data_IF_717927497444
#
_entry.id   IF_717927497444
#
_cell.length_a   1.000
_cell.length_b   1.000
_cell.length_c   1.000
_cell.angle_alpha   90.00
_cell.angle_beta   90.00
_cell.angle_gamma   90.00
#
_symmetry.space_group_name_H-M   'P 1'
#
loop_
_entity.id
_entity.type
_entity.pdbx_description
1 polymer ?
#
# COMPACT_ATOMS: atom_id res chain seq x y z
N UNK A 1 13.78 25.22 -5.70
CA UNK A 1 14.28 23.94 -5.57
C UNK A 1 12.56 23.16 -5.70
N UNK A 2 12.61 22.36 -6.76
CA UNK A 2 11.25 21.33 -7.35
C UNK A 2 11.53 20.54 -5.70
N UNK A 3 9.68 20.13 -5.29
CA UNK A 3 9.69 19.07 -4.16
C UNK A 3 9.64 17.54 -4.70
N UNK A 4 10.40 17.17 -3.91
CA UNK A 4 11.20 15.77 -4.52
C UNK A 4 10.10 15.02 -3.45
N UNK A 5 9.87 13.55 -4.17
CA UNK A 5 9.55 12.98 -2.98
C UNK A 5 9.97 11.19 -3.86
N UNK A 6 10.39 10.54 -2.96
CA UNK A 6 10.80 9.24 -3.41
C UNK A 6 9.99 8.25 -3.18
N UNK A 7 9.32 7.37 -3.67
CA UNK A 7 8.57 6.54 -3.31
C UNK A 7 8.74 4.78 -2.96
N UNK A 8 7.96 4.30 -1.92
CA UNK A 8 8.57 2.77 -1.48
C UNK A 8 9.49 2.31 -2.62
N UNK A 9 9.38 2.02 -4.10
CA UNK A 9 9.99 1.31 -4.87
C UNK A 9 11.44 2.04 -5.50
N UNK A 10 11.56 3.34 -4.94
CA UNK A 10 12.63 4.22 -4.86
C UNK A 10 12.47 5.02 -6.20
N UNK A 11 11.46 5.23 -6.71
CA UNK A 11 11.15 6.01 -7.84
C UNK A 11 11.00 7.89 -7.48
N UNK A 12 11.91 8.35 -7.62
CA UNK A 12 11.96 10.00 -7.18
C UNK A 12 10.67 10.77 -7.74
N UNK A 13 10.14 11.41 -8.09
CA UNK A 13 8.96 12.03 -8.41
C UNK A 13 9.09 13.69 -7.84
N UNK A 14 8.37 14.70 -8.69
CA UNK A 14 9.07 16.04 -8.62
C UNK A 14 7.69 16.71 -9.19
N UNK A 15 7.02 17.26 -7.69
CA UNK A 15 6.01 18.07 -7.93
C UNK A 15 5.36 19.40 -8.71
N UNK A 16 5.08 19.53 -9.41
CA UNK A 16 4.65 20.15 -10.57
C UNK A 16 3.06 20.83 -10.34
N UNK A 17 3.01 22.08 -11.13
CA UNK A 17 1.46 22.66 -11.40
C UNK A 17 1.18 22.78 -12.58
N UNK A 18 -0.12 22.23 -12.83
CA UNK A 18 -0.84 22.55 -14.27
C UNK A 18 -2.01 23.54 -14.27
N UNK A 19 -3.01 23.48 -14.94
CA UNK A 19 -4.24 23.72 -15.00
C UNK A 19 -5.29 22.52 -15.51
N UNK A 20 -5.98 21.90 -15.22
CA UNK A 20 -7.02 21.59 -15.75
C UNK A 20 -8.02 21.94 -17.23
N UNK A 21 -8.49 20.94 -17.93
CA UNK A 21 -9.26 21.71 -18.98
C UNK A 21 -9.97 22.84 -18.65
N UNK A 22 -10.84 22.59 -17.45
CA UNK A 22 -11.36 24.02 -17.19
C UNK A 22 -11.07 25.13 -15.94
N UNK A 23 -9.41 24.93 -16.12
CA UNK A 23 -8.56 26.14 -15.82
C UNK A 23 -8.28 26.02 -14.55
N UNK A 24 -8.90 25.16 -13.29
CA UNK A 24 -8.54 24.75 -12.53
C UNK A 24 -7.32 24.29 -11.89
N UNK A 25 -6.47 24.87 -11.04
CA UNK A 25 -5.03 24.41 -10.64
C UNK A 25 -4.75 23.16 -10.54
N UNK A 26 -4.54 22.42 -10.55
CA UNK A 26 -3.96 21.17 -10.42
C UNK A 26 -2.43 20.80 -9.88
N UNK A 27 -2.32 19.46 -9.17
CA UNK A 27 -1.06 19.50 -8.58
C UNK A 27 -0.82 18.04 -9.08
N UNK A 28 0.37 17.66 -9.52
CA UNK A 28 0.02 16.08 -9.40
C UNK A 28 2.09 15.96 -9.70
N UNK A 29 2.47 14.65 -9.72
CA UNK A 29 3.64 14.34 -9.38
C UNK A 29 4.35 13.95 -10.64
N UNK A 30 5.61 14.14 -11.42
CA UNK A 30 6.01 13.94 -12.44
C UNK A 30 7.51 13.25 -12.17
N UNK A 31 7.85 12.33 -13.18
CA UNK A 31 8.80 11.81 -12.80
C UNK A 31 10.25 12.82 -13.32
N UNK A 32 9.83 13.19 -14.28
CA UNK A 32 11.35 14.75 -14.69
C UNK A 32 10.52 15.63 -14.07
N UNK A 33 11.85 16.57 -13.57
CA UNK A 33 11.35 17.85 -13.00
C UNK A 33 10.92 18.53 -14.58
N UNK A 34 9.57 19.85 -14.06
CA UNK A 34 8.92 20.30 -15.17
C UNK A 34 9.20 22.24 -15.24
N UNK A 35 9.45 22.71 -15.55
CA UNK A 35 9.52 24.67 -15.91
C UNK A 35 8.40 25.03 -14.33
N UNK A 36 7.22 24.67 -14.35
CA UNK A 36 5.95 24.53 -13.48
C UNK A 36 6.51 23.86 -12.27
N UNK A 37 7.00 23.73 -11.63
CA UNK A 37 7.64 23.53 -10.40
C UNK A 37 7.41 23.74 -8.96
N UNK A 38 6.73 22.88 -8.10
CA UNK A 38 6.50 23.76 -6.92
C UNK A 38 7.32 22.81 -6.17
N UNK A 39 8.07 23.89 -4.75
CA UNK A 39 9.25 23.60 -4.19
C UNK A 39 7.84 23.32 -2.67
N UNK A 40 7.24 23.72 -2.05
CA UNK A 40 6.48 22.88 -0.83
C UNK A 40 5.12 22.90 -1.43
N UNK A 41 4.26 21.58 -0.29
CA UNK A 41 3.29 20.98 -0.51
C UNK A 41 2.14 22.11 -0.19
N UNK A 42 1.20 22.51 -1.21
CA UNK A 42 0.07 23.07 -1.00
C UNK A 42 -0.98 23.10 0.18
N UNK A 43 -1.02 24.19 0.74
CA UNK A 43 -2.19 24.13 2.24
C UNK A 43 -3.46 23.06 1.71
N UNK A 44 -3.55 22.05 2.74
CA UNK A 44 -5.04 21.34 2.71
C UNK A 44 -4.95 19.82 1.80
N UNK A 45 -3.45 19.61 1.01
CA UNK A 45 -3.06 18.65 0.33
C UNK A 45 -2.30 18.05 0.92
N UNK A 46 -1.81 16.66 0.77
CA UNK A 46 -0.92 15.67 1.31
C UNK A 46 -0.42 14.88 0.18
N UNK A 47 1.06 14.19 0.47
CA UNK A 47 1.36 13.04 -0.45
C UNK A 47 0.70 11.66 -0.39
N UNK A 48 0.40 11.47 -1.61
CA UNK A 48 -0.53 9.63 -1.20
C UNK A 48 0.30 9.12 -2.31
N UNK A 49 0.98 8.00 -1.76
CA UNK A 49 1.01 6.54 -2.17
C UNK A 49 0.13 5.73 -2.53
N UNK A 50 0.00 5.43 -3.92
CA UNK A 50 -1.14 4.29 -3.97
C UNK A 50 -0.50 3.33 -3.87
N UNK A 51 -1.17 2.07 -2.77
CA UNK A 51 -0.68 1.03 -2.07
C UNK A 51 -0.89 -0.55 -3.28
N UNK A 52 -1.42 -0.26 -4.40
CA UNK A 52 -1.34 -1.15 -5.43
C UNK A 52 -0.26 -1.09 -6.52
N UNK A 53 -0.14 0.46 -6.85
CA UNK A 53 0.79 0.65 -8.05
C UNK A 53 2.17 1.38 -7.23
N UNK A 54 2.26 1.83 -6.62
CA UNK A 54 3.63 2.77 -5.97
C UNK A 54 3.71 4.17 -6.58
N UNK A 55 2.00 4.40 -7.34
CA UNK A 55 2.24 5.47 -7.70
C UNK A 55 1.70 7.04 -6.89
N UNK A 56 2.81 8.00 -6.67
CA UNK A 56 2.45 9.18 -5.98
C UNK A 56 1.25 9.69 -6.65
N UNK A 57 0.74 10.86 -5.67
CA UNK A 57 -0.28 11.86 -5.99
C UNK A 57 -0.63 12.83 -4.91
N UNK A 58 -0.61 14.01 -5.58
CA UNK A 58 -0.70 15.04 -4.87
C UNK A 58 -2.83 15.39 -4.46
N UNK A 59 -2.84 15.04 -3.39
CA UNK A 59 -4.54 14.65 -2.93
C UNK A 59 -4.60 15.46 -1.77
N UNK A 60 -6.40 15.99 -2.10
CA UNK A 60 -6.71 16.82 -0.65
C UNK A 60 -6.99 16.02 0.37
N UNK A 61 -6.25 16.74 1.88
CA UNK A 61 -6.60 15.99 3.20
C UNK A 61 -7.97 15.76 3.10
N UNK A 62 -8.25 14.02 3.40
CA UNK A 62 -9.51 13.95 3.72
C UNK A 62 -10.02 13.48 5.78
N UNK A 63 -11.16 14.09 5.72
CA UNK A 63 -11.02 13.47 7.09
C UNK A 63 -10.99 11.92 7.49
N UNK A 64 -10.32 11.81 8.72
CA UNK A 64 -9.86 10.63 8.82
C UNK A 64 -10.95 10.08 10.28
N UNK A 65 -11.85 8.98 9.55
CA UNK A 65 -12.65 8.18 10.57
C UNK A 65 -12.15 7.01 11.51
N UNK A 66 -10.54 6.53 11.18
CA UNK A 66 -10.52 5.55 11.81
C UNK A 66 -9.05 5.83 12.60
N UNK A 67 -9.44 5.95 13.65
CA UNK A 67 -8.09 6.25 14.93
C UNK A 67 -7.06 5.98 14.31
N UNK A 68 -6.04 6.77 14.75
CA UNK A 68 -4.28 6.54 14.79
C UNK A 68 -3.94 4.68 15.65
N UNK A 69 -4.48 4.98 16.90
CA UNK A 69 -4.99 3.25 17.50
C UNK A 69 -5.23 2.70 16.45
N UNK A 70 -6.14 2.13 16.12
CA UNK A 70 -6.87 1.56 15.04
C UNK A 70 -5.98 0.93 14.05
N UNK A 71 -5.71 2.28 13.70
CA UNK A 71 -4.62 1.89 12.28
C UNK A 71 -3.31 0.85 12.52
N UNK A 72 -2.71 1.50 13.71
CA UNK A 72 -1.52 0.89 14.48
C UNK A 72 -2.45 -0.80 15.21
N UNK A 73 -2.86 -0.67 15.41
CA UNK A 73 -3.01 -1.82 15.81
C UNK A 73 -3.53 -2.92 14.90
N UNK A 74 -4.04 -3.08 13.58
CA UNK A 74 -3.71 -3.53 12.23
C UNK A 74 -2.61 -3.39 11.65
N UNK A 75 -2.00 -3.06 11.67
CA UNK A 75 -0.14 -3.04 11.34
C UNK A 75 0.38 -3.38 12.13
N UNK A 76 0.50 -3.72 13.69
CA UNK A 76 0.97 -4.48 14.21
C UNK A 76 0.65 -5.87 14.00
N UNK A 77 -0.65 -6.30 13.61
CA UNK A 77 -1.01 -7.71 13.77
C UNK A 77 -0.70 -7.87 12.63
N UNK A 78 -0.50 -7.71 11.26
CA UNK A 78 -0.53 -7.75 10.00
C UNK A 78 1.27 -7.40 10.02
N UNK A 79 2.06 -7.15 11.04
CA UNK A 79 3.74 -7.06 11.18
C UNK A 79 3.65 -8.43 11.92
N UNK A 80 3.18 -8.82 12.45
CA UNK A 80 3.38 -9.71 13.46
C UNK A 80 3.27 -11.31 12.74
N UNK A 81 2.50 -11.11 11.88
CA UNK A 81 2.56 -12.24 10.53
C UNK A 81 4.17 -12.84 10.26
N UNK A 82 4.28 -13.85 10.59
CA UNK A 82 5.62 -14.76 9.88
C UNK A 82 4.91 -15.18 8.69
N UNK A 83 4.63 -15.00 7.52
CA UNK A 83 4.26 -14.89 6.29
C UNK A 83 5.35 -15.16 5.28
N UNK A 84 5.37 -15.96 3.86
CA UNK A 84 6.24 -15.55 2.93
C UNK A 84 6.27 -14.60 2.12
N UNK A 85 4.36 -13.57 2.32
CA UNK A 85 4.31 -12.68 1.50
C UNK A 85 4.66 -11.41 2.44
N UNK A 86 4.71 -10.21 1.60
CA UNK A 86 4.88 -8.84 2.43
C UNK A 86 3.26 -8.19 2.50
N UNK A 87 3.25 -7.24 3.63
CA UNK A 87 1.63 -7.08 3.70
C UNK A 87 2.01 -5.02 3.62
N UNK A 88 1.40 -4.40 3.06
CA UNK A 88 0.66 -2.93 3.19
C UNK A 88 -0.72 -2.63 3.95
N UNK A 89 -0.76 -1.56 4.80
CA UNK A 89 -1.43 -1.31 5.24
C UNK A 89 -2.29 0.23 4.57
N UNK A 90 -3.01 0.17 3.85
CA UNK A 90 -3.75 2.14 3.77
C UNK A 90 -4.74 1.99 4.69
N UNK A 91 -4.96 3.46 5.43
CA UNK A 91 -6.27 3.75 5.90
C UNK A 91 -6.48 4.99 5.06
N UNK A 92 -7.55 4.79 4.72
CA UNK A 92 -8.52 5.62 3.97
C UNK A 92 -10.26 6.07 4.33
N UNK A 93 -10.66 7.53 4.48
CA UNK A 93 -11.52 7.15 4.72
C UNK A 93 -12.24 6.57 6.27
N UNK A 94 -12.92 5.98 6.25
CA UNK A 94 -13.80 4.69 6.81
C UNK A 94 -13.11 3.62 7.05
N UNK A 95 -12.07 3.30 5.65
CA UNK A 95 -11.45 2.43 5.33
C UNK A 95 -10.34 2.14 6.01
N UNK A 96 -9.40 0.83 6.41
CA UNK A 96 -8.20 -0.45 6.74
C UNK A 96 -8.29 -0.98 5.64
N UNK A 97 -7.39 -1.05 4.06
CA UNK A 97 -7.47 -2.22 3.49
C UNK A 97 -5.61 -2.56 3.71
N UNK A 98 -5.70 -3.93 3.80
CA UNK A 98 -4.93 -4.70 4.07
C UNK A 98 -4.17 -4.88 2.50
N UNK A 99 -3.29 -5.00 1.93
CA UNK A 99 -2.54 -5.34 0.75
C UNK A 99 -1.98 -6.84 1.12
N UNK A 100 -1.32 -7.12 -0.08
CA UNK A 100 -0.53 -8.52 -0.07
C UNK A 100 0.43 -8.18 -1.29
N UNK A 101 1.54 -8.75 -1.29
CA UNK A 101 2.54 -8.66 -2.63
C UNK A 101 2.62 -9.22 -3.01
N UNK A 102 2.26 -9.36 -4.75
CA UNK A 102 2.21 -10.02 -5.78
C UNK A 102 3.87 -10.88 -5.95
N UNK A 103 4.63 -10.40 -5.22
CA UNK A 103 6.21 -10.87 -5.83
C UNK A 103 6.23 -11.97 -5.05
N UNK A 104 6.57 -13.08 -6.37
CA UNK A 104 6.54 -14.45 -5.46
C UNK A 104 8.18 -14.45 -5.04
N UNK A 105 8.59 -15.90 -4.28
CA UNK A 105 9.57 -15.63 -3.85
C UNK A 105 10.76 -16.23 -4.95
N UNK A 106 10.37 -17.22 -5.85
CA UNK A 106 11.35 -17.39 -7.05
C UNK A 106 11.82 -16.79 -7.40
N UNK A 107 10.88 -15.63 -8.11
CA UNK A 107 10.91 -14.50 -8.81
C UNK A 107 11.98 -14.09 -8.03
N UNK A 108 12.11 -13.23 -6.96
CA UNK A 108 12.97 -12.59 -5.91
C UNK A 108 14.19 -13.46 -5.94
N UNK A 109 14.33 -14.70 -6.21
CA UNK A 109 15.88 -15.64 -6.14
C UNK A 109 16.00 -15.83 -7.19
N UNK A 110 15.32 -15.74 -8.57
CA UNK A 110 16.13 -15.08 -9.70
C UNK A 110 16.73 -14.07 -10.07
N UNK A 111 16.45 -12.73 -9.52
CA UNK A 111 16.50 -11.38 -9.29
C UNK A 111 17.89 -11.62 -8.89
N UNK A 112 17.82 -12.37 -7.44
CA UNK A 112 19.05 -12.23 -7.12
C UNK A 112 19.93 -13.27 -7.78
N UNK A 113 19.78 -14.34 -7.93
CA UNK A 113 20.98 -15.01 -8.92
C UNK A 113 21.31 -14.38 -10.06
N UNK A 114 20.45 -13.65 -10.71
CA UNK A 114 21.06 -12.88 -12.32
C UNK A 114 21.90 -11.93 -11.77
N UNK A 115 21.84 -11.36 -10.76
CA UNK A 115 22.89 -10.11 -9.80
C UNK A 115 24.01 -10.95 -9.38
N UNK A 116 23.94 -11.63 -9.03
CA UNK A 116 24.96 -12.71 -8.65
C UNK A 116 25.53 -12.81 -9.65
N UNK A 117 25.59 -13.46 -10.67
CA UNK A 117 25.56 -14.09 -11.73
C UNK A 117 26.36 -12.56 -12.69
N UNK A 118 26.00 -11.55 -12.53
CA UNK A 118 25.83 -10.23 -13.36
C UNK A 118 27.60 -9.79 -13.07
N UNK A 119 27.75 -10.02 -11.71
CA UNK A 119 29.36 -9.69 -10.71
C UNK A 119 30.60 -10.20 -11.22
N UNK A 120 32.05 -9.60 -10.92
CA UNK A 120 33.04 -10.21 -11.05
C UNK A 120 33.07 -10.16 -9.90
N UNK A 121 34.30 -11.30 -9.19
CA UNK A 121 34.44 -12.03 -7.93
C UNK A 121 35.95 -10.65 -7.39
N UNK A 122 35.17 -9.47 -7.40
CA UNK A 122 36.22 -8.70 -6.89
C UNK A 122 36.06 -7.82 -5.28
N UNK A 123 36.80 -7.74 -4.75
CA UNK A 123 36.23 -7.02 -3.34
C UNK A 123 35.30 -5.65 -3.28
N UNK A 124 34.38 -5.69 -2.48
CA UNK A 124 33.62 -4.48 -2.76
C UNK A 124 32.25 -4.78 -2.92
N UNK A 125 31.43 -6.11 -2.70
CA UNK A 125 30.26 -6.14 -3.18
C UNK A 125 29.26 -4.93 -2.81
N UNK A 126 28.41 -4.05 -3.64
CA UNK A 126 27.18 -2.90 -2.77
C UNK A 126 26.03 -3.69 -2.87
N UNK A 127 26.44 -5.05 -1.28
CA UNK A 127 24.99 -5.27 -0.90
C UNK A 127 24.12 -4.63 -0.86
N UNK A 128 24.15 -3.00 -0.84
CA UNK A 128 23.05 -2.19 -0.34
C UNK A 128 22.10 -2.03 -1.44
N UNK A 129 23.16 -1.40 -2.92
CA UNK A 129 22.27 -1.44 -4.00
C UNK A 129 21.53 -2.86 -4.38
N UNK A 130 22.07 -3.91 -3.94
CA UNK A 130 21.04 -5.19 -4.43
C UNK A 130 19.99 -5.39 -3.37
N UNK A 131 20.19 -5.42 -2.58
CA UNK A 131 18.93 -5.57 -1.50
C UNK A 131 18.19 -4.43 -1.74
N UNK A 132 18.36 -3.13 -2.05
CA UNK A 132 17.56 -2.12 -2.98
C UNK A 132 16.85 -2.36 -3.50
N UNK A 133 17.54 -3.07 -4.82
CA UNK A 133 17.21 -3.80 -5.89
C UNK A 133 15.80 -4.92 -5.82
N UNK A 134 15.96 -5.65 -4.98
CA UNK A 134 15.17 -6.71 -4.80
C UNK A 134 14.20 -6.59 -3.68
N UNK A 135 14.28 -5.17 -2.68
CA UNK A 135 13.07 -4.51 -1.93
C UNK A 135 12.06 -3.91 -3.18
N UNK A 136 12.26 -3.28 -3.96
CA UNK A 136 12.33 -2.34 -4.61
C UNK A 136 10.96 -3.17 -5.32
N UNK A 137 12.01 -4.24 -6.22
CA UNK A 137 11.05 -5.48 -7.10
C UNK A 137 10.04 -5.90 -6.10
N UNK A 138 10.26 -6.19 -5.05
CA UNK A 138 9.28 -6.93 -4.08
C UNK A 138 7.95 -5.73 -3.93
N UNK A 139 8.16 -4.64 -3.57
CA UNK A 139 6.91 -3.66 -3.48
C UNK A 139 6.46 -2.79 -4.45
N UNK A 140 6.70 -3.31 -5.93
CA UNK A 140 6.04 -2.86 -6.70
C UNK A 140 4.70 -3.15 -7.10
N UNK A 141 4.05 -4.21 -6.87
CA UNK A 141 2.69 -5.02 -7.03
C UNK A 141 2.40 -5.30 -6.03
N UNK A 142 1.20 -4.52 -5.30
CA UNK A 142 0.05 -5.15 -4.41
C UNK A 142 -0.94 -5.16 -4.60
N UNK A 143 -2.17 -6.32 -4.40
CA UNK A 143 -3.10 -6.84 -4.49
C UNK A 143 -4.23 -6.96 -3.22
N UNK A 144 -5.58 -5.97 -3.49
CA UNK A 144 -5.92 -5.96 -2.06
C UNK A 144 -6.75 -7.47 -1.60
N UNK A 145 -6.11 -7.44 -0.07
CA UNK A 145 -6.78 -8.93 0.48
C UNK A 145 -8.15 -8.66 1.11
N UNK A 146 -7.92 -7.97 2.69
CA UNK A 146 -8.47 -8.01 3.22
C UNK A 146 -8.90 -6.32 3.63
N UNK A 147 -9.99 -5.97 3.93
CA UNK A 147 -10.67 -4.79 4.40
C UNK A 147 -11.64 -4.59 5.66
N UNK A 148 -11.17 -3.88 7.01
CA UNK A 148 -12.25 -3.74 7.71
C UNK A 148 -12.72 -1.86 7.04
N UNK A 149 -13.89 -1.82 7.67
CA UNK A 149 -14.59 -0.93 7.44
C UNK A 149 -15.48 -0.07 8.74
N UNK A 150 -15.25 0.96 8.90
CA UNK A 150 -16.34 1.25 9.96
C UNK A 150 -17.76 1.65 9.14
N UNK A 151 -18.54 0.98 9.76
CA UNK A 151 -20.17 0.75 9.50
C UNK A 151 -20.91 1.65 10.20
N UNK A 152 -20.72 1.99 11.81
CA UNK A 152 -21.55 2.75 12.39
C UNK A 152 -20.65 3.70 13.51
N UNK A 153 -20.13 4.91 13.02
CA UNK A 153 -19.57 5.72 13.77
C UNK A 153 -19.86 5.71 15.62
N UNK A 154 -20.66 6.15 15.82
CA UNK A 154 -21.38 6.18 16.98
C UNK A 154 -21.07 4.66 17.96
N UNK A 155 -21.26 4.03 17.43
CA UNK A 155 -21.32 2.63 17.93
C UNK A 155 -19.88 1.87 17.91
N UNK A 156 -19.48 2.83 17.28
CA UNK A 156 -17.93 1.75 16.07
C UNK A 156 -17.97 0.71 16.01
N UNK A 157 -19.25 0.22 15.50
CA UNK A 157 -19.26 -1.39 14.89
C UNK A 157 -18.34 -1.09 13.47
N UNK A 158 -17.88 -2.12 13.22
CA UNK A 158 -16.49 -2.81 12.15
C UNK A 158 -17.67 -3.80 11.60
N UNK A 159 -17.25 -3.76 10.46
CA UNK A 159 -17.58 -5.13 9.02
C UNK A 159 -16.35 -5.11 8.43
N UNK A 160 -15.81 -6.27 8.27
CA UNK A 160 -14.90 -7.30 7.21
C UNK A 160 -15.80 -7.68 6.25
N UNK A 161 -14.82 -7.46 5.59
CA UNK A 161 -14.83 -7.78 4.08
C UNK A 161 -13.15 -8.72 3.27
N UNK A 162 -13.22 -9.61 2.46
CA UNK A 162 -11.87 -10.26 1.74
C UNK A 162 -12.45 -9.84 0.25
N UNK A 163 -11.13 -9.82 -0.26
CA UNK A 163 -11.30 -9.76 -1.94
C UNK A 163 -11.96 -10.74 -2.61
N UNK A 164 -12.65 -10.68 -3.54
CA UNK A 164 -13.10 -11.83 -4.52
C UNK A 164 -12.49 -11.69 -5.92
N UNK A 165 -12.16 -12.34 -6.16
CA UNK A 165 -11.10 -12.99 -7.24
C UNK A 165 -11.38 -13.47 -8.33
N UNK A 166 -13.23 -14.11 -8.27
CA UNK A 166 -13.79 -14.52 -9.29
C UNK A 166 -14.70 -13.39 -9.70
N UNK A 167 -14.25 -12.80 -10.78
CA UNK A 167 -14.79 -11.66 -11.51
C UNK A 167 -16.73 -11.42 -11.50
N UNK A 168 -17.24 -10.39 -10.83
CA UNK A 168 -18.33 -10.48 -11.23
C UNK A 168 -18.47 -8.74 -10.03
N UNK A 169 -19.86 -7.98 -10.67
CA UNK A 169 -19.69 -6.35 -10.29
C UNK A 169 -19.11 -6.18 -8.80
N UNK A 170 -19.42 -6.71 -7.69
CA UNK A 170 -18.36 -5.82 -6.39
C UNK A 170 -17.32 -7.01 -5.94
N UNK A 171 -15.90 -6.44 -5.89
CA UNK A 171 -14.98 -7.17 -5.52
C UNK A 171 -14.87 -7.77 -4.13
N UNK A 172 -15.88 -7.55 -3.18
CA UNK A 172 -15.47 -7.69 -1.77
C UNK A 172 -16.46 -8.61 -1.25
N UNK A 173 -16.46 -9.75 -0.60
CA UNK A 173 -17.22 -10.59 0.02
C UNK A 173 -17.79 -10.33 2.09
N UNK A 174 -18.67 -9.88 1.92
CA UNK A 174 -18.35 -9.87 4.09
C UNK A 174 -18.43 -11.13 4.09
N UNK A 175 -17.66 -10.28 5.34
CA UNK A 175 -17.23 -11.67 6.47
C UNK A 175 -17.80 -11.83 7.82
N UNK A 176 -17.99 -10.75 8.52
CA UNK A 176 -18.58 -10.44 9.52
C UNK A 176 -18.37 -9.36 10.05
N UNK A 177 -19.22 -8.45 10.99
CA UNK A 177 -18.88 -7.17 11.97
C UNK A 177 -19.08 -7.41 13.33
N UNK A 178 -18.62 -6.36 14.04
CA UNK A 178 -18.64 -6.83 14.86
C UNK A 178 -18.22 -5.41 15.85
N UNK A 179 -18.59 -4.87 17.46
CA UNK A 179 -18.31 -3.59 18.20
C UNK A 179 -16.55 -3.96 18.39
N UNK A 180 -16.00 -5.29 18.72
CA UNK A 180 -15.12 -5.28 19.22
C UNK A 180 -13.85 -5.44 18.05
N UNK A 181 -13.58 -4.52 17.53
CA UNK A 181 -12.93 -4.38 16.32
C UNK A 181 -11.26 -5.09 16.58
N UNK A 182 -11.03 -5.21 17.74
CA UNK A 182 -9.55 -6.05 18.24
C UNK A 182 -9.60 -7.52 18.00
N UNK A 183 -11.11 -7.78 18.18
CA UNK A 183 -11.37 -9.61 18.03
C UNK A 183 -11.60 -9.73 16.60
N UNK A 184 -11.56 -8.26 15.44
CA UNK A 184 -12.49 -9.25 14.29
C UNK A 184 -10.97 -8.91 13.51
N UNK A 185 -10.00 -8.23 14.03
CA UNK A 185 -8.58 -8.58 13.78
C UNK A 185 -7.91 -9.50 13.71
N UNK A 186 -7.91 -9.69 14.76
CA UNK A 186 -6.85 -10.74 15.26
C UNK A 186 -7.64 -11.95 14.45
N UNK A 187 -8.93 -12.07 14.48
CA UNK A 187 -9.30 -13.21 13.66
C UNK A 187 -8.67 -13.33 12.27
N UNK A 188 -9.34 -12.38 11.65
CA UNK A 188 -9.61 -12.00 10.30
C UNK A 188 -8.31 -11.74 9.61
N UNK A 189 -7.15 -11.29 9.69
CA UNK A 189 -5.50 -10.98 9.52
C UNK A 189 -5.12 -12.44 9.83
N UNK A 190 -5.11 -12.68 10.59
CA UNK A 190 -4.09 -14.76 10.96
C UNK A 190 -4.84 -15.56 9.73
N UNK A 191 -6.00 -14.85 8.88
CA UNK A 191 -5.88 -16.20 8.05
C UNK A 191 -5.20 -15.28 6.62
N UNK A 192 -4.87 -14.61 6.48
CA UNK A 192 -3.86 -13.74 5.20
C UNK A 192 -2.45 -15.00 4.95
N UNK A 193 -2.47 -15.51 3.81
CA UNK A 193 -1.26 -16.42 3.48
C UNK A 193 -1.83 -17.74 3.50
N UNK A 194 -3.05 -17.69 3.67
CA UNK A 194 -3.42 -19.24 4.24
C UNK A 194 -4.82 -20.11 3.87
N UNK A 195 -4.70 -21.05 3.20
CA UNK A 195 -6.30 -21.40 2.57
C UNK A 195 -7.62 -21.63 3.59
N UNK A 196 -7.46 -20.56 4.75
CA UNK A 196 -8.76 -20.52 5.43
C UNK A 196 -9.53 -19.20 5.09
N UNK A 197 -8.69 -18.71 4.12
CA UNK A 197 -8.90 -16.81 3.53
C UNK A 197 -9.76 -17.27 2.45
N UNK A 198 -9.57 -18.16 1.56
CA UNK A 198 -10.52 -18.81 0.46
C UNK A 198 -11.88 -19.45 0.95
N UNK A 199 -11.63 -20.54 1.32
CA UNK A 199 -12.90 -21.16 1.94
C UNK A 199 -13.63 -20.69 3.00
N UNK A 200 -13.62 -19.21 3.66
CA UNK A 200 -14.26 -19.06 4.58
C UNK A 200 -15.96 -19.10 3.76
N UNK A 201 -16.75 -19.11 4.17
CA UNK A 201 -18.14 -19.38 3.91
C UNK A 201 -18.70 -18.03 3.15
N UNK A 202 -19.96 -18.40 1.86
CA UNK A 202 -20.33 -16.87 1.58
C UNK A 202 -21.51 -17.11 2.55
#
# INVERSE_FOLDING_TARGET
>A
MALQYTNRVGKTYYLSRGKTKYGKTQYYFSLKPKNNSVDTIPEGYEIYEHPEKSQVFMRKIRPRLISELEEKFVKNQVNALHRTRRYLVDCKDKYITIYESNAEPENLNNILGNLLDMMPTQEGVDTKGAMDCLMSAADQNYTAMLRFFLEDKEKRIFSVERFCFRGRSDKWIYLAQSENFKSLVKKYVNMLGTDDYFESPY
#
